data_IF_404279665899
#
_entry.id   IF_404279665899
#
_cell.length_a   1.000
_cell.length_b   1.000
_cell.length_c   1.000
_cell.angle_alpha   90.00
_cell.angle_beta   90.00
_cell.angle_gamma   90.00
#
_symmetry.space_group_name_H-M   'P 1'
#
loop_
_entity.id
_entity.type
_entity.pdbx_description
1 polymer ?
#
# COMPACT_ATOMS: atom_id res chain seq x y z
N UNK A 1 14.69 -2.42 0.25
CA UNK A 1 13.85 -3.93 0.40
C UNK A 1 12.26 -4.12 0.43
N UNK A 2 11.98 -4.93 -0.92
CA UNK A 2 10.44 -5.09 -0.88
C UNK A 2 10.43 -5.98 0.43
N UNK A 3 8.50 -5.73 0.71
CA UNK A 3 8.18 -5.49 1.75
C UNK A 3 7.98 -7.20 1.85
N UNK A 4 8.03 -8.80 2.78
CA UNK A 4 7.80 -9.61 2.80
C UNK A 4 6.21 -10.27 1.59
N UNK A 5 6.22 -10.88 0.78
CA UNK A 5 5.76 -11.11 0.16
C UNK A 5 4.24 -11.18 0.49
N UNK A 6 3.58 -11.30 1.75
CA UNK A 6 2.55 -11.72 2.09
C UNK A 6 2.00 -11.00 3.30
N UNK A 7 0.86 -10.67 3.80
CA UNK A 7 0.45 -9.95 5.17
C UNK A 7 0.24 -11.76 5.95
N UNK A 8 -0.12 -12.74 5.57
CA UNK A 8 -0.56 -14.23 6.67
C UNK A 8 0.77 -14.95 6.18
N UNK A 9 2.20 -14.62 6.19
CA UNK A 9 3.50 -15.10 6.45
C UNK A 9 3.65 -14.70 7.97
N UNK A 10 2.93 -13.55 8.31
CA UNK A 10 2.82 -13.41 9.59
C UNK A 10 2.64 -14.30 11.16
N UNK A 11 2.39 -15.21 10.36
CA UNK A 11 2.72 -16.45 11.15
C UNK A 11 3.03 -18.33 11.03
N UNK A 12 3.77 -17.78 10.20
CA UNK A 12 4.86 -18.57 9.37
C UNK A 12 4.02 -19.98 9.08
N UNK A 13 3.16 -20.31 8.46
CA UNK A 13 2.92 -21.69 7.62
C UNK A 13 3.12 -21.46 6.86
N UNK A 14 3.99 -22.31 6.56
CA UNK A 14 5.36 -22.48 4.91
C UNK A 14 4.17 -23.36 4.24
N UNK A 15 3.43 -24.37 4.67
CA UNK A 15 2.67 -25.78 3.88
C UNK A 15 1.04 -25.79 3.77
N UNK A 16 0.56 -25.04 2.45
CA UNK A 16 -0.76 -25.47 2.28
C UNK A 16 -1.00 -24.38 0.76
N UNK A 17 -0.58 -23.97 0.58
CA UNK A 17 -0.81 -22.44 -0.37
C UNK A 17 -0.46 -22.54 -1.57
N UNK A 18 0.56 -23.12 -1.57
CA UNK A 18 1.47 -23.09 -3.33
C UNK A 18 0.67 -23.17 -4.40
N UNK A 19 -0.31 -24.51 -3.77
CA UNK A 19 -1.36 -24.85 -5.40
C UNK A 19 -2.04 -24.18 -5.38
N UNK A 20 -2.72 -23.94 -4.65
CA UNK A 20 -3.71 -22.82 -4.97
C UNK A 20 -3.05 -21.45 -6.08
N UNK A 21 -2.22 -20.79 -5.52
CA UNK A 21 -1.07 -19.85 -6.21
C UNK A 21 -0.90 -20.02 -7.44
N UNK A 22 -0.20 -21.49 -7.26
CA UNK A 22 0.35 -22.21 -8.91
C UNK A 22 -0.93 -21.99 -9.71
N UNK A 23 -1.99 -22.66 -9.81
CA UNK A 23 -3.11 -22.99 -10.10
C UNK A 23 -3.65 -21.70 -10.53
N UNK A 24 -3.47 -20.28 -9.81
CA UNK A 24 -4.16 -19.19 -10.20
C UNK A 24 -3.25 -18.67 -11.27
N UNK A 25 -1.82 -18.90 -10.88
CA UNK A 25 -1.04 -18.12 -12.37
C UNK A 25 -0.62 -18.78 -13.60
N UNK A 26 -0.98 -19.95 -13.11
CA UNK A 26 -0.97 -20.85 -14.61
C UNK A 26 -2.36 -20.67 -15.14
N UNK A 27 -3.40 -20.07 -14.67
CA UNK A 27 -4.48 -20.05 -15.34
C UNK A 27 -4.74 -18.54 -15.87
N UNK A 28 -3.90 -17.60 -15.58
CA UNK A 28 -3.82 -16.55 -15.61
C UNK A 28 -2.79 -15.98 -16.99
N UNK A 29 -1.36 -16.59 -16.61
CA UNK A 29 -0.34 -16.84 -17.15
C UNK A 29 -1.22 -17.93 -19.24
N UNK A 30 -1.96 -18.64 -19.09
CA UNK A 30 -2.76 -18.98 -20.24
C UNK A 30 -3.78 -18.33 -20.90
N UNK A 31 -3.93 -16.94 -20.20
CA UNK A 31 -5.07 -16.10 -20.84
C UNK A 31 -4.42 -14.68 -21.59
N UNK A 32 -2.95 -14.61 -21.41
CA UNK A 32 -1.96 -13.68 -21.75
C UNK A 32 -2.60 -13.33 -23.23
N UNK A 33 -2.67 -12.45 -23.86
CA UNK A 33 -2.21 -12.34 -25.36
C UNK A 33 -0.96 -12.66 -25.71
N UNK A 34 -0.63 -12.52 -27.02
CA UNK A 34 0.41 -12.88 -27.79
C UNK A 34 1.81 -11.67 -27.53
N UNK A 35 1.21 -10.58 -26.64
CA UNK A 35 1.77 -9.65 -26.49
C UNK A 35 2.26 -9.77 -24.77
N UNK A 36 1.46 -10.36 -23.90
CA UNK A 36 1.85 -10.78 -22.88
C UNK A 36 0.96 -9.43 -21.44
N UNK A 37 -0.23 -9.18 -22.50
CA UNK A 37 -1.46 -8.37 -21.63
C UNK A 37 -2.18 -9.07 -21.53
N UNK A 38 -3.22 -8.38 -20.82
CA UNK A 38 -4.57 -9.65 -20.24
C UNK A 38 -5.81 -8.72 -20.48
N UNK A 39 -6.66 -9.20 -22.16
CA UNK A 39 -8.14 -8.11 -22.51
C UNK A 39 -9.22 -9.34 -22.79
N UNK A 40 -10.05 -8.61 -22.68
CA UNK A 40 -11.00 -9.42 -23.17
C UNK A 40 -11.90 -10.22 -22.19
N UNK A 41 -11.92 -10.22 -20.79
CA UNK A 41 -12.84 -10.48 -19.84
C UNK A 41 -13.06 -9.15 -18.84
N UNK A 42 -14.50 -9.96 -18.55
CA UNK A 42 -15.32 -8.91 -17.39
C UNK A 42 -14.25 -8.58 -16.48
N UNK A 43 -14.38 -7.57 -15.91
CA UNK A 43 -13.31 -6.88 -14.57
C UNK A 43 -14.12 -5.86 -13.91
N UNK A 44 -14.17 -6.27 -12.69
CA UNK A 44 -14.32 -4.66 -11.65
C UNK A 44 -13.45 -3.64 -11.37
N UNK A 45 -12.43 -3.82 -11.63
CA UNK A 45 -11.29 -3.52 -12.02
C UNK A 45 -11.14 -2.09 -10.47
N UNK A 46 -10.85 -1.62 -10.40
CA UNK A 46 -10.54 -0.24 -9.76
C UNK A 46 -11.97 0.20 -8.76
N UNK A 47 -13.21 -0.95 -8.55
CA UNK A 47 -14.03 -0.37 -8.22
C UNK A 47 -13.82 0.24 -7.34
N UNK A 48 -15.69 1.48 -7.60
CA UNK A 48 -15.85 2.71 -6.86
C UNK A 48 -14.83 3.81 -6.47
N UNK A 49 -14.11 3.57 -8.13
CA UNK A 49 -13.49 4.97 -8.34
C UNK A 49 -14.18 6.08 -7.89
N UNK A 50 -14.12 7.14 -6.94
CA UNK A 50 -15.00 8.43 -6.57
C UNK A 50 -15.39 9.05 -8.53
N UNK A 51 -14.39 9.02 -9.19
CA UNK A 51 -15.04 9.66 -10.78
C UNK A 51 -16.11 8.35 -11.73
N UNK A 52 -16.16 7.30 -11.12
CA UNK A 52 -17.01 6.23 -11.89
C UNK A 52 -18.40 6.31 -11.53
N UNK A 53 -19.35 6.50 -12.37
CA UNK A 53 -20.86 6.78 -12.62
C UNK A 53 -21.78 5.66 -11.26
N UNK A 54 -22.21 6.52 -10.91
CA UNK A 54 -22.89 5.48 -9.46
C UNK A 54 -23.92 4.13 -10.41
N UNK A 55 -24.30 4.23 -10.82
CA UNK A 55 -24.82 3.12 -12.18
C UNK A 55 -23.94 2.06 -12.26
N UNK A 56 -22.88 2.21 -12.76
CA UNK A 56 -21.25 1.79 -13.38
C UNK A 56 -20.10 1.83 -12.64
N UNK A 57 -20.22 1.00 -11.42
CA UNK A 57 -18.99 1.06 -10.46
C UNK A 57 -17.94 0.70 -10.95
N UNK A 58 -17.72 -0.07 -11.81
CA UNK A 58 -16.86 -0.64 -12.63
C UNK A 58 -15.93 0.50 -13.44
N UNK A 59 -16.42 1.11 -13.89
CA UNK A 59 -15.94 2.58 -15.06
C UNK A 59 -15.38 3.12 -14.33
N UNK A 60 -13.93 2.84 -13.73
CA UNK A 60 -13.24 3.87 -13.23
C UNK A 60 -12.32 4.49 -14.32
N UNK A 61 -11.42 5.53 -13.53
CA UNK A 61 -10.71 6.23 -14.77
C UNK A 61 -9.64 5.40 -15.34
N UNK A 62 -9.15 4.41 -14.23
CA UNK A 62 -8.37 3.40 -14.66
C UNK A 62 -8.51 2.30 -15.36
N UNK A 63 -7.83 2.12 -16.60
CA UNK A 63 -7.83 1.37 -17.94
C UNK A 63 -8.33 -0.11 -17.30
N UNK A 64 -9.27 -0.76 -17.36
CA UNK A 64 -9.40 -2.24 -16.65
C UNK A 64 -8.92 -3.13 -16.82
N UNK A 65 -8.08 -3.08 -18.30
CA UNK A 65 -6.83 -4.13 -18.91
C UNK A 65 -5.91 -4.29 -18.26
N UNK A 66 -5.54 -2.48 -18.05
CA UNK A 66 -4.16 -2.42 -17.47
C UNK A 66 -4.16 -2.64 -16.17
N UNK A 67 -5.44 -2.87 -15.21
CA UNK A 67 -5.37 -3.03 -13.57
C UNK A 67 -5.63 -4.66 -13.50
N UNK A 68 -5.82 -5.61 -15.01
CA UNK A 68 -5.65 -7.13 -14.69
C UNK A 68 -4.57 -7.67 -15.11
N UNK A 69 -3.98 -6.74 -16.57
CA UNK A 69 -2.63 -6.95 -16.48
C UNK A 69 -1.20 -6.27 -15.48
N UNK A 70 -1.58 -5.68 -14.54
CA UNK A 70 -0.81 -5.46 -13.58
C UNK A 70 -0.38 -6.53 -12.13
N UNK A 71 -2.23 -6.97 -12.13
CA UNK A 71 -2.14 -8.16 -11.11
C UNK A 71 -2.01 -9.50 -11.55
N UNK A 72 -1.95 -9.59 -12.65
CA UNK A 72 -1.21 -11.01 -13.13
C UNK A 72 0.40 -10.88 -12.95
N UNK A 73 0.99 -9.58 -13.43
CA UNK A 73 2.29 -9.30 -12.85
C UNK A 73 2.57 -9.79 -11.33
N UNK A 74 1.77 -8.89 -10.75
CA UNK A 74 1.74 -8.99 -9.49
C UNK A 74 1.74 -10.11 -8.66
N UNK A 75 0.55 -11.14 -9.21
CA UNK A 75 0.66 -12.11 -8.86
C UNK A 75 1.97 -13.47 -9.44
N UNK A 76 2.13 -13.00 -10.19
CA UNK A 76 3.77 -14.05 -10.94
C UNK A 76 4.82 -13.48 -9.84
N UNK A 77 4.74 -12.18 -9.19
CA UNK A 77 5.80 -11.69 -8.63
C UNK A 77 5.46 -12.47 -7.41
N UNK A 78 4.59 -12.56 -6.82
CA UNK A 78 4.01 -12.80 -5.41
C UNK A 78 4.68 -14.73 -5.15
N UNK A 79 4.12 -15.19 -6.24
CA UNK A 79 4.77 -17.03 -6.71
C UNK A 79 5.90 -16.86 -6.79
N UNK A 80 6.71 -15.96 -7.49
CA UNK A 80 8.65 -16.61 -7.60
C UNK A 80 8.70 -15.95 -6.18
N UNK A 81 8.80 -15.35 -5.01
CA UNK A 81 8.64 -14.71 -3.99
C UNK A 81 8.32 -16.02 -3.09
N UNK A 82 7.41 -16.42 -3.12
CA UNK A 82 7.22 -17.57 -2.49
C UNK A 82 7.29 -19.12 -2.85
N UNK A 83 8.28 -19.48 -4.24
CA UNK A 83 9.14 -20.13 -4.66
C UNK A 83 10.28 -19.82 -4.43
N UNK A 84 10.95 -19.10 -4.45
CA UNK A 84 12.30 -18.73 -3.67
C UNK A 84 12.26 -19.17 -2.02
N UNK A 85 11.35 -18.82 -1.17
CA UNK A 85 11.35 -18.83 -0.01
C UNK A 85 11.19 -20.69 0.55
N UNK A 86 10.51 -21.01 -0.48
CA UNK A 86 10.65 -22.67 -0.42
C UNK A 86 11.38 -23.22 -1.06
N UNK A 87 12.50 -22.70 -1.64
CA UNK A 87 13.85 -23.56 -2.02
C UNK A 87 13.50 -23.78 -3.73
N UNK A 88 12.49 -23.64 -4.55
CA UNK A 88 12.00 -24.03 -6.05
C UNK A 88 12.41 -23.54 -6.49
N UNK A 89 14.18 -22.98 -6.90
CA UNK A 89 14.73 -21.90 -7.41
C UNK A 89 14.08 -21.87 -9.27
N UNK A 90 14.09 -23.29 -9.75
CA UNK A 90 13.52 -22.96 -11.56
C UNK A 90 12.34 -22.70 -11.47
N UNK A 91 10.98 -22.90 -10.45
CA UNK A 91 9.67 -21.97 -10.34
C UNK A 91 9.60 -20.64 -9.94
N UNK A 92 11.14 -20.27 -9.50
CA UNK A 92 10.93 -18.67 -8.93
C UNK A 92 11.40 -17.98 -10.19
N UNK A 93 12.56 -18.87 -10.97
CA UNK A 93 13.23 -17.93 -12.31
C UNK A 93 12.16 -18.08 -13.22
N UNK A 94 11.15 -19.05 -13.26
CA UNK A 94 10.34 -18.80 -14.20
C UNK A 94 9.31 -18.00 -14.29
N UNK A 95 8.73 -17.73 -12.59
CA UNK A 95 7.48 -16.54 -12.33
C UNK A 95 8.07 -15.36 -12.46
N UNK A 96 9.25 -15.37 -12.00
CA UNK A 96 10.40 -13.65 -11.67
C UNK A 96 10.17 -13.70 -13.65
N UNK A 97 10.20 -14.64 -14.81
CA UNK A 97 10.20 -13.97 -16.13
C UNK A 97 8.97 -13.57 -16.68
N UNK A 98 7.90 -14.46 -16.11
CA UNK A 98 6.34 -13.58 -16.32
C UNK A 98 6.16 -12.77 -15.57
N UNK A 99 6.66 -12.13 -14.23
CA UNK A 99 6.17 -11.25 -14.38
C UNK A 99 6.97 -9.98 -14.80
N UNK A 100 8.23 -9.67 -15.37
CA UNK A 100 8.93 -9.11 -16.39
C UNK A 100 8.27 -8.44 -17.44
N UNK A 101 8.17 -10.00 -18.15
CA UNK A 101 7.22 -9.48 -19.71
C UNK A 101 5.57 -9.18 -19.45
N UNK A 102 4.97 -10.10 -18.47
CA UNK A 102 3.26 -9.13 -18.65
C UNK A 102 3.63 -7.37 -17.70
N UNK A 103 4.44 -7.15 -17.05
CA UNK A 103 5.11 -6.03 -16.25
C UNK A 103 5.39 -4.93 -17.37
N UNK A 104 6.03 -5.39 -18.51
CA UNK A 104 7.25 -4.37 -19.77
C UNK A 104 5.73 -4.63 -20.62
N UNK A 105 5.13 -5.36 -21.22
CA UNK A 105 3.78 -5.24 -21.64
C UNK A 105 2.50 -4.39 -21.15
N UNK A 106 2.38 -4.76 -19.76
CA UNK A 106 1.43 -3.50 -19.19
C UNK A 106 2.28 -1.81 -19.30
N UNK A 107 3.69 -1.84 -19.37
CA UNK A 107 4.13 -0.33 -19.18
C UNK A 107 4.20 -0.06 -20.86
N UNK A 108 4.31 -0.86 -21.34
CA UNK A 108 4.28 -0.21 -23.27
C UNK A 108 3.25 -0.41 -23.53
N UNK A 109 1.91 -0.34 -23.25
CA UNK A 109 0.89 -0.26 -23.27
C UNK A 109 0.22 0.82 -22.93
N UNK A 110 0.09 1.16 -21.27
CA UNK A 110 -0.07 1.86 -20.62
C UNK A 110 0.52 2.90 -20.43
N UNK A 111 1.94 2.58 -19.96
CA UNK A 111 2.34 3.31 -19.35
C UNK A 111 1.72 5.48 -19.22
N UNK A 112 2.10 5.48 -20.43
CA UNK A 112 0.83 7.25 -20.23
C UNK A 112 -0.14 7.14 -19.32
N UNK A 113 -1.47 6.31 -19.56
CA UNK A 113 -2.22 6.52 -19.15
C UNK A 113 -2.18 6.05 -17.41
N UNK A 114 -1.15 4.91 -17.25
CA UNK A 114 -1.12 5.08 -15.95
C UNK A 114 -0.53 6.31 -15.18
N UNK A 115 0.32 7.43 -15.68
CA UNK A 115 0.56 8.19 -15.08
C UNK A 115 -0.32 9.07 -14.81
N UNK A 116 -1.76 9.45 -15.65
CA UNK A 116 -3.39 10.41 -15.41
C UNK A 116 -3.96 9.69 -14.42
N UNK A 117 -3.59 8.64 -13.62
CA UNK A 117 -4.76 8.76 -12.32
C UNK A 117 -3.82 7.98 -11.26
N UNK A 118 -4.47 8.33 -10.12
CA UNK A 118 -4.33 7.20 -8.79
C UNK A 118 -3.78 6.26 -8.73
N UNK A 119 -4.44 5.71 -9.08
CA UNK A 119 -4.67 3.87 -8.92
C UNK A 119 -3.47 3.53 -10.26
N UNK A 120 -3.44 4.42 -11.34
CA UNK A 120 -2.41 3.85 -12.66
C UNK A 120 -1.00 3.89 -12.04
N UNK A 121 -0.95 5.14 -11.52
CA UNK A 121 0.69 5.27 -10.66
C UNK A 121 0.96 4.58 -9.22
N UNK A 122 -0.32 4.45 -8.71
CA UNK A 122 0.18 3.69 -7.15
C UNK A 122 0.04 1.96 -7.52
N UNK A 123 -0.23 1.31 -8.53
CA UNK A 123 0.09 -0.33 -9.36
C UNK A 123 1.07 -0.07 -9.65
N UNK A 124 1.50 0.60 -10.73
CA UNK A 124 3.12 0.89 -11.50
C UNK A 124 4.00 0.35 -10.22
N UNK A 125 3.97 1.55 -9.23
CA UNK A 125 5.18 1.62 -8.36
C UNK A 125 5.34 0.54 -7.25
N UNK A 126 4.42 -0.07 -6.96
CA UNK A 126 4.12 -0.76 -6.10
C UNK A 126 4.12 -2.33 -6.07
N UNK A 127 3.75 -2.14 -7.94
CA UNK A 127 3.98 -3.98 -8.48
C UNK A 127 4.99 -3.91 -9.42
N UNK A 128 5.60 -2.72 -9.68
CA UNK A 128 7.25 -3.30 -10.59
C UNK A 128 7.00 -2.85 -12.12
N UNK A 129 5.58 -2.01 -11.88
CA UNK A 129 5.23 -2.03 -13.65
C UNK A 129 6.22 -1.26 -14.23
N UNK A 130 6.28 0.08 -13.43
CA UNK A 130 7.14 1.58 -13.97
C UNK A 130 9.18 1.14 -14.44
N UNK A 131 9.64 0.87 -15.18
CA UNK A 131 10.90 0.67 -15.07
C UNK A 131 11.63 1.46 -14.26
N UNK A 132 12.59 0.98 -13.52
CA UNK A 132 13.70 1.64 -12.64
C UNK A 132 13.93 3.01 -13.03
N UNK A 133 13.83 3.55 -14.06
CA UNK A 133 14.49 4.78 -14.72
C UNK A 133 13.29 5.53 -14.50
N UNK A 134 12.41 5.15 -14.24
CA UNK A 134 10.73 6.05 -14.66
C UNK A 134 10.06 6.18 -13.44
N UNK A 135 10.47 5.23 -12.45
CA UNK A 135 9.72 5.40 -10.52
C UNK A 135 9.49 6.78 -10.28
N UNK A 136 10.77 7.30 -10.23
CA UNK A 136 11.15 8.80 -9.90
C UNK A 136 9.63 9.59 -10.25
N UNK A 137 9.68 10.01 -11.81
CA UNK A 137 8.72 10.26 -12.55
C UNK A 137 7.60 10.08 -12.22
N UNK A 138 7.01 8.81 -12.28
CA UNK A 138 6.01 7.90 -11.51
C UNK A 138 5.45 8.60 -10.37
N UNK A 139 6.00 8.86 -9.30
CA UNK A 139 5.96 9.44 -8.28
C UNK A 139 5.44 10.71 -8.15
N UNK A 140 6.24 11.25 -8.94
CA UNK A 140 6.20 13.18 -9.08
C UNK A 140 4.42 13.28 -9.43
N UNK A 141 4.21 11.97 -10.77
CA UNK A 141 3.45 12.47 -11.47
C UNK A 141 1.80 11.86 -10.60
N UNK A 142 2.13 10.85 -9.71
CA UNK A 142 1.15 10.82 -8.12
C UNK A 142 1.48 11.75 -7.90
N UNK A 143 2.15 12.15 -7.33
CA UNK A 143 2.19 13.56 -5.86
C UNK A 143 1.19 14.57 -6.72
N UNK A 144 1.76 15.10 -7.84
CA UNK A 144 1.21 15.76 -9.06
C UNK A 144 -0.39 15.81 -9.03
N UNK A 145 -1.12 14.45 -9.65
CA UNK A 145 -2.16 14.36 -8.97
C UNK A 145 -3.50 14.74 -7.49
N UNK A 146 -2.08 14.14 -6.88
CA UNK A 146 -2.57 14.41 -5.45
C UNK A 146 -2.78 16.40 -5.12
N UNK A 147 -1.80 16.59 -5.75
CA UNK A 147 -2.04 18.20 -5.08
C UNK A 147 -3.18 19.17 -6.36
N UNK A 148 -3.47 18.60 -7.52
CA UNK A 148 -4.17 19.33 -8.58
C UNK A 148 -5.19 18.60 -7.99
N UNK A 149 -5.78 17.70 -7.45
CA UNK A 149 -7.05 17.24 -6.94
C UNK A 149 -7.19 17.69 -5.33
N UNK A 150 -6.12 18.87 -4.98
CA UNK A 150 -6.86 19.25 -3.77
C UNK A 150 -6.88 18.55 -2.06
N UNK A 151 -5.87 17.41 -2.65
CA UNK A 151 -5.64 16.29 -2.09
C UNK A 151 -6.02 15.42 -1.76
N UNK A 152 -7.59 15.41 -2.20
CA UNK A 152 -8.49 14.45 -2.37
C UNK A 152 -8.45 12.74 -2.87
N UNK A 153 -8.86 11.63 -2.52
CA UNK A 153 -8.96 10.50 -3.08
C UNK A 153 -9.15 10.13 -4.41
N UNK A 154 -8.19 9.66 -5.30
CA UNK A 154 -9.31 9.54 -6.60
C UNK A 154 -9.11 7.82 -7.08
N UNK A 155 -9.01 6.80 -5.85
CA UNK A 155 -8.82 5.39 -6.57
C UNK A 155 -10.00 4.95 -5.62
N UNK A 156 -10.47 3.68 -6.29
CA UNK A 156 -11.65 2.62 -5.86
C UNK A 156 -10.67 1.77 -4.86
N UNK A 157 -11.59 0.34 -5.06
CA UNK A 157 -10.92 -0.78 -4.26
C UNK A 157 -9.39 -1.31 -4.64
N UNK A 158 -8.65 -0.76 -5.76
CA UNK A 158 -7.38 -1.77 -5.97
C UNK A 158 -6.11 -0.66 -6.28
N UNK A 159 -6.55 0.72 -6.03
CA UNK A 159 -5.52 1.44 -5.94
C UNK A 159 -5.93 2.27 -4.43
N UNK A 160 -6.20 2.26 -3.80
CA UNK A 160 -6.52 2.54 -2.21
C UNK A 160 -5.43 1.96 -1.54
N UNK A 161 -5.43 0.40 -0.93
CA UNK A 161 -4.59 -0.25 -0.64
C UNK A 161 -3.07 0.12 -1.25
N UNK A 162 -2.78 0.65 -2.02
CA UNK A 162 -1.33 0.65 -2.55
C UNK A 162 -0.88 2.32 -2.87
N UNK A 163 -2.14 3.80 -2.63
CA UNK A 163 -1.57 5.19 -2.91
C UNK A 163 -0.80 5.77 -2.25
N UNK A 164 -1.26 5.35 -0.79
CA UNK A 164 -0.22 6.25 0.48
C UNK A 164 1.01 5.17 0.15
N UNK A 165 1.45 4.05 0.48
CA UNK A 165 2.73 3.46 0.21
C UNK A 165 3.51 3.42 -0.87
N UNK A 166 2.62 3.82 -2.11
CA UNK A 166 3.27 4.82 -3.51
C UNK A 166 3.71 5.98 -3.27
N UNK A 167 3.24 7.16 -2.98
CA UNK A 167 3.68 8.12 -2.64
C UNK A 167 4.74 8.43 -1.55
N UNK A 168 4.40 7.59 -0.48
CA UNK A 168 5.52 7.32 0.53
C UNK A 168 7.03 6.88 0.32
N UNK A 169 7.19 5.68 -0.77
CA UNK A 169 7.75 5.17 -1.17
C UNK A 169 8.81 5.57 -1.98
N UNK A 170 8.07 6.98 -3.17
CA UNK A 170 8.92 7.76 -3.72
C UNK A 170 9.45 9.00 -3.56
N UNK A 171 9.02 9.63 -2.37
CA UNK A 171 9.38 10.65 -1.88
C UNK A 171 8.65 11.95 -0.72
N UNK A 172 7.15 11.53 -1.35
CA UNK A 172 6.10 12.40 -1.84
C UNK A 172 5.57 11.98 -0.28
N UNK A 173 5.96 11.76 1.12
CA UNK A 173 5.46 11.55 2.10
C UNK A 173 4.37 12.71 2.47
N UNK A 174 4.81 13.74 2.03
CA UNK A 174 3.56 15.11 2.33
C UNK A 174 2.53 15.17 1.60
N UNK A 175 2.59 14.39 0.75
CA UNK A 175 0.90 14.60 -0.37
C UNK A 175 0.21 13.23 0.26
N UNK A 176 0.92 12.53 0.85
CA UNK A 176 0.29 10.68 1.20
C UNK A 176 0.08 11.29 2.73
N UNK A 177 0.28 12.50 3.86
CA UNK A 177 -0.59 13.18 4.35
C UNK A 177 -1.49 14.28 4.38
N UNK A 178 -1.62 14.70 3.08
CA UNK A 178 -2.41 15.17 2.37
C UNK A 178 -3.56 14.69 2.13
N UNK A 179 -3.29 13.17 1.21
CA UNK A 179 -4.43 12.21 1.17
C UNK A 179 -5.27 12.03 2.39
N UNK A 180 -4.69 11.40 3.47
CA UNK A 180 -4.81 11.13 4.67
C UNK A 180 -5.52 11.90 5.76
N UNK A 181 -5.34 13.06 5.70
CA UNK A 181 -6.19 14.20 6.50
C UNK A 181 -6.81 14.99 6.05
N UNK A 182 -7.40 15.20 4.54
CA UNK A 182 -8.07 15.58 3.97
C UNK A 182 -9.87 15.44 4.46
N UNK A 183 -10.03 16.35 4.76
CA UNK A 183 -11.81 16.23 5.21
C UNK A 183 -13.04 16.51 4.20
N UNK A 184 -12.63 16.96 3.20
CA UNK A 184 -13.49 17.29 1.81
C UNK A 184 -13.55 15.28 1.12
N UNK A 185 -15.51 15.74 0.58
CA UNK A 185 -15.47 14.19 -0.20
C UNK A 185 -14.77 14.26 -1.37
N UNK A 186 -13.98 13.17 -1.95
CA UNK A 186 -14.37 12.26 -1.29
C UNK A 186 -12.31 12.02 -0.38
N UNK A 187 -12.66 11.21 0.80
CA UNK A 187 -11.37 10.93 1.83
C UNK A 187 -12.39 10.31 3.32
N UNK A 188 -11.12 9.84 3.54
CA UNK A 188 -11.22 8.73 4.90
C UNK A 188 -11.93 9.45 6.15
N UNK A 189 -11.15 10.72 6.00
CA UNK A 189 -11.71 11.74 7.23
C UNK A 189 -12.96 12.62 6.94
N UNK A 190 -13.28 12.93 5.80
CA UNK A 190 -14.73 13.33 5.50
C UNK A 190 -15.84 11.91 5.98
N UNK A 191 -15.47 10.52 5.67
CA UNK A 191 -16.40 10.09 6.48
C UNK A 191 -16.74 9.71 7.93
N UNK A 192 -15.95 10.24 8.69
CA UNK A 192 -15.54 10.82 10.20
C UNK A 192 -16.36 11.82 10.25
N UNK A 193 -15.70 12.67 9.94
CA UNK A 193 -16.67 14.18 9.75
C UNK A 193 -18.52 14.22 9.29
N UNK A 194 -19.04 13.00 8.72
CA UNK A 194 -20.17 12.63 8.30
C UNK A 194 -20.82 10.99 9.74
N UNK A 195 -20.01 11.62 10.93
CA UNK A 195 -20.39 10.65 11.82
C UNK A 195 -20.23 8.94 11.45
N UNK A 196 -19.15 9.02 10.47
CA UNK A 196 -18.94 7.32 10.20
C UNK A 196 -17.99 6.62 11.50
N UNK A 197 -18.53 5.49 11.79
CA UNK A 197 -17.62 4.68 12.96
C UNK A 197 -17.41 3.21 12.58
N UNK A 198 -17.79 3.08 11.40
CA UNK A 198 -16.87 2.06 10.12
C UNK A 198 -16.96 2.37 8.98
N UNK A 199 -15.93 1.73 8.21
CA UNK A 199 -15.50 2.72 6.72
C UNK A 199 -17.16 2.27 5.72
N UNK A 200 -17.53 2.67 5.01
CA UNK A 200 -18.51 2.74 4.28
C UNK A 200 -17.73 1.56 2.88
N UNK A 201 -18.61 1.26 2.05
CA UNK A 201 -18.60 0.71 0.74
C UNK A 201 -17.89 1.72 -0.42
N UNK A 202 -18.93 3.15 -0.27
CA UNK A 202 -18.26 4.01 -1.09
C UNK A 202 -17.54 5.51 -0.22
N UNK A 203 -17.13 6.18 -1.24
CA UNK A 203 -16.43 7.09 -0.54
C UNK A 203 -17.38 8.27 -0.10
N UNK A 204 -18.64 8.78 -1.14
CA UNK A 204 -19.92 9.53 -0.59
C UNK A 204 -21.10 9.38 -0.09
N UNK A 205 -21.00 7.83 0.30
CA UNK A 205 -22.19 7.08 0.88
C UNK A 205 -23.29 8.41 1.49
N UNK A 206 -23.05 8.57 2.08
CA UNK A 206 -23.85 10.12 2.46
C UNK A 206 -23.06 11.45 1.85
N UNK A 207 -23.70 12.18 0.62
CA UNK A 207 -23.11 13.35 0.05
C UNK A 207 -22.83 14.75 0.36
N UNK A 208 -22.01 15.30 0.34
CA UNK A 208 -21.46 16.48 0.94
C UNK A 208 -22.90 17.20 1.47
N UNK A 209 -23.96 17.14 0.81
CA UNK A 209 -25.84 17.95 0.96
C UNK A 209 -26.22 16.99 1.98
N UNK A 210 -26.17 16.02 2.54
CA UNK A 210 -27.04 15.16 3.74
C UNK A 210 -27.30 13.59 3.14
N UNK A 211 -27.53 13.91 1.72
CA UNK A 211 -28.46 12.82 0.95
C UNK A 211 -28.04 11.49 0.98
N UNK A 212 -28.45 10.47 0.98
CA UNK A 212 -28.16 9.51 0.03
C UNK A 212 -28.57 8.81 -0.93
N UNK A 213 -27.95 8.06 -1.49
CA UNK A 213 -28.45 8.05 -3.19
C UNK A 213 -28.79 6.40 -3.04
N UNK A 214 -30.01 6.54 -3.12
CA UNK A 214 -31.04 5.29 -2.96
C UNK A 214 -31.42 4.72 -4.00
N UNK A 215 -31.34 5.29 -5.66
CA UNK A 215 -32.00 5.13 -6.53
C UNK A 215 -31.03 4.73 -7.52
N UNK A 216 -30.01 5.59 -7.63
CA UNK A 216 -28.70 5.25 -8.86
C UNK A 216 -27.51 4.58 -8.20
N UNK A 217 -27.38 4.50 -7.57
CA UNK A 217 -26.72 3.49 -6.56
C UNK A 217 -26.97 2.20 -6.31
N UNK A 218 -28.26 1.82 -7.06
CA UNK A 218 -28.43 0.36 -6.50
C UNK A 218 -28.78 0.09 -4.98
N UNK A 219 -28.97 -0.99 -5.16
CA UNK A 219 -28.92 -1.65 -4.12
C UNK A 219 -27.67 -1.74 -2.99
N UNK A 220 -26.52 -1.21 -3.70
CA UNK A 220 -24.88 -1.40 -3.25
C UNK A 220 -24.41 -0.57 -2.94
N UNK A 221 -24.99 -0.19 -1.68
CA UNK A 221 -24.30 0.97 -0.72
C UNK A 221 -24.56 0.23 0.82
N UNK A 222 -23.53 -0.03 1.05
CA UNK A 222 -22.98 -0.30 2.96
C UNK A 222 -22.10 0.61 3.80
N UNK A 223 -22.34 0.95 4.32
CA UNK A 223 -21.89 1.44 5.78
C UNK A 223 -20.80 1.32 6.60
N UNK A 224 -20.89 -0.28 5.82
CA UNK A 224 -19.49 -1.33 6.46
C UNK A 224 -19.22 -1.87 5.37
N UNK A 225 -17.67 -1.60 5.01
CA UNK A 225 -17.27 -2.76 4.13
C UNK A 225 -15.68 -1.99 4.80
N UNK A 226 -15.10 -3.35 4.31
CA UNK A 226 -13.37 -2.84 4.92
C UNK A 226 -12.46 -2.44 4.21
N UNK A 227 -12.80 -2.49 2.83
CA UNK A 227 -11.79 -2.51 2.03
C UNK A 227 -10.82 -0.73 2.14
N UNK A 228 -11.52 0.24 2.28
CA UNK A 228 -10.69 1.65 2.60
C UNK A 228 -10.06 1.24 3.86
N UNK A 229 -10.33 0.86 4.51
CA UNK A 229 -10.17 0.67 6.10
C UNK A 229 -8.08 -0.23 6.00
N UNK A 230 -8.09 -0.51 4.59
CA UNK A 230 -6.77 -0.86 4.31
C UNK A 230 -5.46 0.13 4.49
N UNK A 231 -5.90 1.59 4.77
CA UNK A 231 -4.99 2.68 5.06
C UNK A 231 -4.47 2.06 6.58
N UNK A 232 -5.02 1.53 7.20
CA UNK A 232 -4.32 0.79 8.43
C UNK A 232 -2.94 0.22 8.48
N UNK A 233 -2.84 -0.10 7.52
CA UNK A 233 -1.23 -0.79 6.97
C UNK A 233 0.01 0.33 6.96
N UNK A 234 -1.31 1.82 6.02
CA UNK A 234 0.26 2.48 6.31
C UNK A 234 0.74 3.08 7.77
N UNK A 235 -1.14 3.67 8.06
CA UNK A 235 -0.57 4.06 9.16
C UNK A 235 0.36 3.38 10.85
N UNK A 236 0.56 1.98 10.38
CA UNK A 236 1.03 1.53 11.08
C UNK A 236 2.75 0.61 10.61
N UNK A 237 3.07 0.76 9.49
CA UNK A 237 4.37 0.79 8.80
C UNK A 237 5.06 1.86 8.57
N UNK A 238 4.51 3.35 8.67
CA UNK A 238 4.76 4.63 7.82
C UNK A 238 4.39 5.32 8.99
N UNK A 239 3.79 5.80 9.31
CA UNK A 239 3.00 6.54 10.25
C UNK A 239 4.00 6.30 11.44
N UNK A 240 3.14 5.60 12.82
CA UNK A 240 3.99 4.79 13.65
C UNK A 240 5.83 4.03 13.09
N UNK A 241 6.20 3.58 12.30
CA UNK A 241 6.92 3.11 10.96
C UNK A 241 7.44 1.65 11.90
N UNK A 242 6.52 0.75 12.06
CA UNK A 242 6.64 -0.84 12.70
C UNK A 242 6.51 -1.83 11.52
N UNK A 243 7.53 -2.35 11.09
CA UNK A 243 6.76 -3.40 10.01
C UNK A 243 8.04 -4.44 9.81
N UNK A 244 7.27 -5.87 9.39
CA UNK A 244 8.29 -6.84 9.80
C UNK A 244 9.30 -6.89 8.52
N UNK A 245 10.87 -7.73 8.69
CA UNK A 245 11.46 -7.59 7.37
C UNK A 245 11.71 -8.87 7.15
N UNK A 246 11.04 -9.80 7.78
CA UNK A 246 11.28 -11.26 7.38
C UNK A 246 9.38 -11.64 8.22
N UNK A 247 9.15 -12.85 7.38
CA UNK A 247 8.32 -13.87 7.25
C UNK A 247 7.92 -13.73 8.87
N UNK A 248 7.04 -13.94 9.86
CA UNK A 248 6.41 -13.92 11.28
C UNK A 248 7.19 -12.71 12.06
N UNK A 249 7.65 -11.98 11.63
CA UNK A 249 8.00 -11.03 12.79
C UNK A 249 9.42 -11.10 13.31
N UNK A 250 9.96 -12.50 13.05
CA UNK A 250 11.34 -12.15 13.50
C UNK A 250 12.43 -11.47 13.48
N UNK A 251 12.24 -10.64 12.70
CA UNK A 251 13.05 -9.36 12.28
C UNK A 251 12.20 -8.11 12.05
N UNK A 252 12.50 -6.82 12.46
CA UNK A 252 11.50 -6.09 12.10
C UNK A 252 11.99 -5.01 11.96
N UNK A 253 11.74 -3.58 11.23
CA UNK A 253 12.17 -2.23 10.79
C UNK A 253 11.41 -1.07 11.55
N UNK A 254 12.01 -0.52 12.07
CA UNK A 254 11.84 0.90 12.76
C UNK A 254 12.00 1.54 11.72
N UNK A 255 11.28 2.58 11.94
CA UNK A 255 11.45 3.72 10.76
C UNK A 255 10.13 4.82 10.64
N UNK A 256 9.96 5.43 11.59
CA UNK A 256 8.62 6.44 12.11
C UNK A 256 8.83 7.13 10.88
N UNK A 257 7.69 8.15 10.49
CA UNK A 257 7.81 9.47 9.72
C UNK A 257 7.09 9.77 9.96
N UNK A 258 7.18 11.10 10.51
CA UNK A 258 6.45 12.23 11.27
C UNK A 258 6.20 13.48 9.86
N UNK A 259 4.91 13.67 10.66
CA UNK A 259 4.26 14.31 9.00
C UNK A 259 2.85 14.96 9.12
N UNK A 260 2.46 15.28 8.98
CA UNK A 260 0.96 15.98 8.39
C UNK A 260 0.03 16.43 9.44
N UNK A 261 1.30 17.52 10.87
CA UNK A 261 1.10 17.91 11.53
C UNK A 261 1.00 17.13 13.10
N UNK A 262 1.03 15.95 12.79
CA UNK A 262 1.02 14.81 13.87
C UNK A 262 2.49 15.37 14.58
N UNK A 263 2.23 15.36 16.07
CA UNK A 263 3.24 15.08 16.65
C UNK A 263 3.54 14.13 17.50
N UNK A 264 2.89 13.21 17.47
CA UNK A 264 2.96 11.80 17.93
C UNK A 264 2.27 10.86 17.67
N UNK A 265 2.98 9.19 17.46
CA UNK A 265 2.17 8.44 17.45
C UNK A 265 2.17 7.20 18.67
N UNK A 266 1.52 6.00 18.71
CA UNK A 266 1.76 4.47 18.94
C UNK A 266 0.63 3.77 18.28
N UNK A 267 1.97 2.11 18.00
CA UNK A 267 1.47 1.34 17.67
C UNK A 267 1.60 0.50 18.08
N UNK A 268 0.84 -1.09 18.28
CA UNK A 268 1.76 -2.35 18.81
C UNK A 268 0.98 -3.22 17.82
N UNK A 269 1.78 -4.18 17.56
CA UNK A 269 1.19 -5.76 17.15
C UNK A 269 1.71 -6.82 17.67
N UNK A 270 0.85 -7.87 18.29
CA UNK A 270 1.24 -9.34 18.94
C UNK A 270 1.55 -10.02 17.63
N UNK A 271 2.87 -10.18 17.85
CA UNK A 271 3.66 -10.88 16.87
C UNK A 271 3.51 -12.85 17.37
N UNK A 272 3.96 -13.62 16.95
CA UNK A 272 4.33 -14.61 17.11
C UNK A 272 5.50 -15.04 18.40
N UNK A 273 5.93 -14.34 17.90
CA UNK A 273 7.33 -13.74 19.86
C UNK A 273 6.91 -12.82 20.37
N UNK A 274 6.03 -12.01 20.84
CA UNK A 274 5.26 -11.42 21.71
C UNK A 274 4.19 -10.33 21.01
N UNK A 275 4.65 -9.03 21.59
CA UNK A 275 4.35 -7.83 21.65
C UNK A 275 5.33 -7.15 21.21
N UNK A 276 5.22 -6.37 19.78
CA UNK A 276 6.35 -5.24 19.70
C UNK A 276 5.22 -4.21 19.29
N UNK A 277 6.09 -2.77 19.93
CA UNK A 277 5.40 -1.82 19.78
C UNK A 277 6.71 -0.77 19.24
N UNK A 278 6.55 0.38 18.91
CA UNK A 278 6.71 1.61 18.91
C UNK A 278 5.23 2.83 19.20
N UNK A 279 6.45 3.75 20.12
CA UNK A 279 5.77 5.36 20.38
C UNK A 279 6.91 6.00 19.78
N UNK A 280 6.68 7.24 19.35
CA UNK A 280 7.20 8.71 18.89
C UNK A 280 6.50 9.95 19.24
N UNK A 281 7.25 10.78 20.07
CA UNK A 281 6.78 12.12 20.25
C UNK A 281 7.34 13.13 19.78
N UNK A 282 7.04 14.12 18.94
CA UNK A 282 8.18 15.25 18.77
C UNK A 282 7.73 16.49 19.24
N UNK A 283 8.59 17.20 19.64
CA UNK A 283 8.82 18.33 20.10
C UNK A 283 10.19 19.05 20.20
N UNK A 284 9.78 20.49 19.36
CA UNK A 284 10.16 21.07 18.55
C UNK A 284 11.34 20.51 17.68
N UNK A 285 12.64 20.60 18.24
CA UNK A 285 13.22 20.19 17.52
C UNK A 285 13.88 18.63 17.50
N UNK A 286 13.02 18.13 18.79
CA UNK A 286 13.50 16.55 19.32
C UNK A 286 12.66 15.86 18.84
N UNK A 287 12.93 14.51 18.35
CA UNK A 287 11.91 13.20 18.62
C UNK A 287 12.08 12.23 19.12
N UNK A 288 11.73 11.92 20.09
CA UNK A 288 11.70 10.64 20.95
C UNK A 288 11.20 9.47 20.54
N UNK A 289 11.34 8.45 20.42
CA UNK A 289 11.20 7.36 19.68
C UNK A 289 11.23 6.20 20.52
N UNK A 290 10.40 5.24 21.39
CA UNK A 290 10.44 4.50 22.32
C UNK A 290 9.91 2.46 21.40
N UNK A 291 10.75 1.94 21.56
CA UNK A 291 10.60 1.24 21.23
C UNK A 291 10.73 -0.24 21.95
N UNK A 292 9.42 -1.38 21.68
CA UNK A 292 9.76 -2.69 22.83
C UNK A 292 9.65 -3.62 21.86
N UNK A 293 10.50 -4.67 21.69
CA UNK A 293 10.80 -5.85 20.90
C UNK A 293 11.07 -7.06 21.76
N UNK A 294 9.99 -7.82 21.55
CA UNK A 294 10.00 -9.49 22.54
C UNK A 294 11.11 -10.12 22.31
N UNK A 295 11.41 -11.15 22.89
CA UNK A 295 12.20 -11.95 22.88
C UNK A 295 12.58 -12.60 21.65
N UNK A 296 13.85 -13.36 21.40
CA UNK A 296 13.90 -13.76 19.80
C UNK A 296 13.76 -12.71 18.77
N UNK A 297 13.34 -11.82 19.03
CA UNK A 297 13.39 -10.80 17.60
C UNK A 297 14.48 -9.73 18.04
N UNK A 298 14.64 -9.21 16.58
CA UNK A 298 15.63 -7.87 16.31
C UNK A 298 15.13 -6.86 15.73
N UNK A 299 15.35 -5.81 15.87
CA UNK A 299 14.89 -4.47 15.00
C UNK A 299 15.92 -4.12 14.16
N UNK A 300 15.68 -2.90 13.38
CA UNK A 300 17.05 -2.38 12.51
C UNK A 300 15.96 -0.88 12.45
N UNK A 301 16.95 0.40 13.06
CA UNK A 301 15.82 1.72 13.45
C UNK A 301 16.62 2.21 11.98
N UNK A 302 15.94 3.15 11.44
CA UNK A 302 16.16 4.20 10.43
C UNK A 302 15.43 5.18 11.06
N UNK A 303 16.56 6.37 10.77
CA UNK A 303 16.17 7.63 11.39
C UNK A 303 15.06 8.34 10.15
N UNK A 304 14.10 9.15 10.50
CA UNK A 304 13.20 9.74 9.32
C UNK A 304 13.88 10.65 8.69
N UNK A 305 14.02 10.99 7.38
CA UNK A 305 14.18 11.53 6.77
C UNK A 305 14.79 13.73 7.45
N UNK A 306 15.85 14.13 7.21
CA UNK A 306 16.41 15.44 8.08
C UNK A 306 16.32 15.25 9.58
N UNK A 307 16.65 14.17 10.36
CA UNK A 307 16.47 13.65 11.33
C UNK A 307 18.16 13.10 11.70
N UNK A 308 18.79 13.19 13.05
CA UNK A 308 19.99 12.66 13.53
C UNK A 308 20.00 11.97 14.66
N UNK A 309 19.96 10.85 14.82
CA UNK A 309 20.04 9.75 15.91
C UNK A 309 21.28 10.05 16.75
N UNK A 310 21.07 10.80 18.21
CA UNK A 310 22.41 11.04 18.84
C UNK A 310 23.11 9.56 19.25
N UNK A 311 22.51 8.58 19.19
CA UNK A 311 23.11 7.42 19.08
C UNK A 311 23.40 6.64 17.85
N UNK A 312 24.82 5.71 17.69
CA UNK A 312 24.82 5.09 16.43
C UNK A 312 23.88 3.74 16.66
N UNK A 313 22.77 3.61 16.41
CA UNK A 313 21.85 2.99 16.36
C UNK A 313 21.78 1.93 15.01
N UNK A 314 22.19 1.31 14.82
CA UNK A 314 21.97 0.22 13.36
C UNK A 314 20.76 -0.73 13.39
N UNK A 315 21.03 -1.46 14.89
CA UNK A 315 20.43 -2.97 15.37
C UNK A 315 19.68 -2.50 16.62
N UNK A 316 18.79 -3.48 16.95
CA UNK A 316 17.61 -3.08 18.27
C UNK A 316 18.03 -4.64 18.35
N UNK A 317 18.38 -5.10 19.70
CA UNK A 317 18.07 -6.10 20.22
C UNK A 317 16.20 -6.29 21.04
N UNK A 318 16.10 -7.70 21.72
CA UNK A 318 15.26 -7.76 22.25
C UNK A 318 15.25 -6.68 23.59
N UNK A 319 13.86 -6.21 23.95
CA UNK A 319 13.78 -5.35 25.38
C UNK A 319 13.53 -4.05 24.97
N UNK A 320 13.31 -3.08 25.29
CA UNK A 320 12.95 -1.64 25.29
C UNK A 320 14.13 -0.95 25.18
N UNK A 321 14.08 -0.34 23.95
CA UNK A 321 14.71 0.83 23.62
C UNK A 321 14.44 2.66 23.43
N UNK A 322 15.09 3.72 24.18
CA UNK A 322 14.76 5.15 23.84
C UNK A 322 15.80 5.55 22.88
N UNK A 323 15.46 5.91 21.45
CA UNK A 323 16.03 6.49 21.06
C UNK A 323 15.49 8.27 20.96
N UNK A 324 16.68 8.86 20.54
CA UNK A 324 16.11 10.55 20.71
C UNK A 324 17.20 11.21 19.76
N UNK A 325 16.23 11.67 18.84
CA UNK A 325 16.63 12.39 17.25
C UNK A 325 16.52 13.54 17.04
N UNK A 326 17.75 15.10 16.88
CA UNK A 326 17.67 16.05 16.32
C UNK A 326 17.31 16.59 14.47
N UNK A 327 16.37 17.70 14.80
CA UNK A 327 16.26 18.06 13.11
C UNK A 327 17.89 18.41 12.85
N UNK A 328 18.14 17.84 11.41
CA UNK A 328 19.49 18.79 10.49
C UNK A 328 18.86 19.97 10.64
N UNK A 329 19.44 21.21 10.58
CA UNK A 329 19.29 22.40 10.50
C UNK A 329 19.59 22.53 8.64
#
# INVERSE_FOLDING_TARGET
MPNPPWPCLGRGSRCGRERGERAWVEFTAGRLDEDGTWSGNAQLSDWLDPAAPPEDPARATTDSAYVATAFVAHSARLLADAALELGHAHDADRYAALHRRTAEAAWRTWGDHARTTQTGCALALQFGIAPAAERAAVGEALAALVRANSGRIATGFLGTPFVLPALSGTGHTAEAYQLLLNTECPGWLYQVERGATTMWERWDAIRPDGTIDTEKAGTMLSFNHYAYGAVAAWLYRTVAGLRPTTAGYRTLEVAPRPGGGLTSADASVTTPYGKASVAWSLSDTTLTVDVSLPPGTTGRFRAPEGWRCTTDVGRLGSGDHRLVLHSRS
#
